data_IF_157301371132
#
_entry.id   IF_157301371132
#
_cell.length_a   1.000
_cell.length_b   1.000
_cell.length_c   1.000
_cell.angle_alpha   90.00
_cell.angle_beta   90.00
_cell.angle_gamma   90.00
#
_symmetry.space_group_name_H-M   'P 1'
#
loop_
_entity.id
_entity.type
_entity.pdbx_description
1 polymer ?
#
# COMPACT_ATOMS: atom_id res chain seq x y z
N UNK A 1 -1.53 -10.44 5.07
CA UNK A 1 -2.26 -11.55 5.16
C UNK A 1 -3.58 -11.33 4.56
N UNK A 2 -4.22 -9.78 5.04
CA UNK A 2 -5.65 -9.72 4.45
C UNK A 2 -5.66 -9.74 2.83
N UNK A 3 -4.34 -9.10 2.35
CA UNK A 3 -4.32 -8.82 0.90
C UNK A 3 -4.12 -9.85 0.28
N UNK A 4 -3.30 -10.72 0.91
CA UNK A 4 -2.66 -11.96 0.20
C UNK A 4 -4.00 -13.46 0.09
N UNK A 5 -5.36 -13.27 1.19
CA UNK A 5 -6.58 -13.93 1.16
C UNK A 5 -7.34 -13.56 0.16
N UNK A 6 -7.34 -12.09 0.09
CA UNK A 6 -8.03 -11.43 -1.28
C UNK A 6 -7.89 -12.28 -2.55
N UNK A 7 -6.69 -12.23 -3.09
CA UNK A 7 -6.41 -13.17 -4.10
C UNK A 7 -6.72 -14.41 -4.36
N UNK A 8 -6.72 -15.18 -3.63
CA UNK A 8 -7.06 -17.01 -3.20
C UNK A 8 -8.55 -16.84 -3.38
N UNK A 9 -9.41 -15.44 -3.44
CA UNK A 9 -10.82 -15.60 -2.82
C UNK A 9 -11.16 -14.50 -4.24
N UNK A 10 -10.62 -13.92 -4.90
CA UNK A 10 -10.94 -13.75 -5.77
C UNK A 10 -11.39 -14.07 -6.90
N UNK A 11 -12.72 -13.63 -7.65
CA UNK A 11 -13.26 -14.26 -8.66
C UNK A 11 -12.94 -13.69 -10.30
N UNK A 12 -12.21 -14.64 -11.12
CA UNK A 12 -12.20 -13.59 -11.97
C UNK A 12 -12.69 -14.11 -13.55
N UNK A 13 -13.21 -13.10 -14.19
CA UNK A 13 -13.99 -13.71 -15.41
C UNK A 13 -13.22 -14.57 -16.86
N UNK A 14 -11.61 -13.95 -16.75
CA UNK A 14 -10.78 -15.03 -17.71
C UNK A 14 -9.94 -16.01 -16.62
N UNK A 15 -9.49 -17.37 -17.21
CA UNK A 15 -8.40 -18.37 -16.93
C UNK A 15 -7.09 -17.80 -16.52
N UNK A 16 -6.95 -16.83 -17.90
CA UNK A 16 -5.15 -16.16 -17.85
C UNK A 16 -5.61 -15.12 -16.96
N UNK A 17 -6.42 -14.44 -16.40
CA UNK A 17 -5.87 -13.42 -15.55
C UNK A 17 -6.18 -14.15 -13.97
N UNK A 18 -6.72 -15.60 -13.93
CA UNK A 18 -7.00 -15.98 -12.43
C UNK A 18 -5.61 -16.85 -12.01
N UNK A 19 -5.03 -17.13 -13.32
CA UNK A 19 -3.34 -17.77 -13.70
C UNK A 19 -2.78 -16.53 -13.17
N UNK A 20 -2.85 -15.73 -13.54
CA UNK A 20 -1.04 -14.73 -13.76
C UNK A 20 -1.41 -14.23 -12.26
N UNK A 21 -2.83 -13.72 -11.52
CA UNK A 21 -2.91 -13.15 -10.25
C UNK A 21 -3.05 -13.91 -9.19
N UNK A 22 -2.83 -15.74 -9.04
CA UNK A 22 -2.54 -16.48 -8.28
C UNK A 22 -0.74 -16.88 -8.85
N UNK A 23 -0.26 -16.46 -9.98
CA UNK A 23 1.41 -16.72 -9.75
C UNK A 23 1.90 -15.77 -9.15
N UNK A 24 1.49 -14.39 -9.37
CA UNK A 24 2.03 -13.13 -9.27
C UNK A 24 1.89 -12.66 -7.78
N UNK A 25 0.55 -12.78 -7.14
CA UNK A 25 0.11 -12.29 -6.27
C UNK A 25 0.47 -11.20 -5.81
N UNK A 26 -0.16 -9.76 -7.02
CA UNK A 26 0.21 -8.11 -6.67
C UNK A 26 -0.53 -8.24 -5.67
N UNK A 27 -0.46 -6.82 -4.91
CA UNK A 27 -0.75 -6.50 -3.91
C UNK A 27 -0.73 -5.16 -3.93
N UNK A 28 -1.75 -4.45 -3.54
CA UNK A 28 -1.62 -3.33 -3.80
C UNK A 28 -2.09 -2.23 -2.06
N UNK A 29 -0.78 -2.69 -1.15
CA UNK A 29 -1.29 -1.86 0.02
C UNK A 29 -0.90 -0.63 -0.29
N UNK A 30 -1.27 0.38 0.28
CA UNK A 30 -1.24 2.29 0.45
C UNK A 30 -2.14 3.25 1.41
N UNK A 31 -1.91 3.93 1.48
CA UNK A 31 -2.34 5.12 2.49
C UNK A 31 -4.00 5.45 2.32
N UNK A 32 -4.86 6.21 3.20
CA UNK A 32 -5.92 6.95 3.01
C UNK A 32 -5.37 8.34 4.10
N UNK A 33 -5.90 9.43 3.72
CA UNK A 33 -5.91 10.36 4.74
C UNK A 33 -4.70 11.11 4.65
N UNK A 34 -3.75 11.10 4.06
CA UNK A 34 -2.32 11.41 4.16
C UNK A 34 -2.69 13.05 4.22
N UNK A 35 -3.70 13.55 3.83
CA UNK A 35 -3.55 15.22 3.63
C UNK A 35 -4.27 15.80 5.13
N UNK A 36 -5.20 14.61 5.77
CA UNK A 36 -5.46 14.50 7.49
C UNK A 36 -4.78 15.09 8.52
N UNK A 37 -3.71 13.85 7.92
CA UNK A 37 -2.23 13.74 9.11
C UNK A 37 -1.61 15.00 8.97
N UNK A 38 -1.23 15.78 7.79
CA UNK A 38 -0.54 16.75 7.52
C UNK A 38 -1.02 18.21 8.34
N UNK A 39 -2.50 18.14 8.23
CA UNK A 39 -3.16 19.12 8.46
C UNK A 39 -3.63 18.99 10.17
N UNK A 40 -3.58 18.01 10.59
CA UNK A 40 -3.77 17.77 12.13
C UNK A 40 -1.93 17.87 12.53
N UNK A 41 -0.92 17.74 11.96
CA UNK A 41 0.32 17.67 12.26
C UNK A 41 0.59 19.27 11.83
N UNK A 42 0.00 20.46 11.82
CA UNK A 42 0.23 21.85 11.49
C UNK A 42 0.96 22.04 9.57
N UNK A 43 1.30 20.88 9.29
CA UNK A 43 2.44 20.98 8.53
C UNK A 43 1.20 21.46 6.82
N UNK A 44 2.03 22.33 6.11
CA UNK A 44 1.46 22.62 4.58
C UNK A 44 1.16 21.38 4.11
N UNK A 45 0.78 21.00 3.10
CA UNK A 45 0.23 19.85 1.38
C UNK A 45 1.84 19.73 0.97
N UNK A 46 2.38 21.82 0.47
CA UNK A 46 3.20 21.65 -0.02
C UNK A 46 4.69 22.26 0.75
N UNK A 47 4.86 21.47 1.34
CA UNK A 47 6.16 21.89 2.78
C UNK A 47 7.36 20.99 2.44
N UNK A 48 8.41 21.00 2.84
CA UNK A 48 9.62 20.31 2.49
C UNK A 48 9.40 19.46 3.47
N UNK A 49 8.74 20.07 4.62
CA UNK A 49 8.68 18.91 6.46
C UNK A 49 7.39 18.13 5.92
N UNK A 50 6.19 18.61 5.39
CA UNK A 50 4.94 17.63 4.98
C UNK A 50 5.88 16.19 3.71
N UNK A 51 6.62 16.51 2.69
CA UNK A 51 7.35 15.94 2.16
C UNK A 51 8.16 14.66 2.73
N UNK A 52 8.77 15.37 3.63
CA UNK A 52 10.27 14.57 4.55
C UNK A 52 9.14 13.52 5.48
N UNK A 53 8.12 14.05 5.97
CA UNK A 53 7.26 13.19 6.82
C UNK A 53 6.23 12.03 5.43
N UNK A 54 6.29 12.38 4.48
CA UNK A 54 5.26 11.44 3.42
C UNK A 54 6.46 10.13 3.18
N UNK A 55 7.84 11.01 3.13
CA UNK A 55 8.84 9.98 2.70
C UNK A 55 8.99 8.19 3.84
N UNK A 56 9.24 9.39 5.06
CA UNK A 56 9.39 8.42 6.05
C UNK A 56 8.05 7.20 6.02
N UNK A 57 7.19 7.72 6.19
CA UNK A 57 6.10 6.88 6.19
C UNK A 57 6.23 5.89 4.94
N UNK A 58 6.58 6.21 4.22
CA UNK A 58 6.59 5.63 2.92
C UNK A 58 7.66 4.61 3.15
N UNK A 59 8.86 4.93 3.52
CA UNK A 59 9.73 3.50 3.99
C UNK A 59 9.64 2.93 4.91
N UNK A 60 9.11 3.25 6.12
CA UNK A 60 8.56 2.01 7.05
C UNK A 60 7.23 1.52 6.41
N UNK A 61 6.34 1.87 5.81
CA UNK A 61 5.44 0.88 5.31
C UNK A 61 6.02 -0.05 3.82
N UNK A 62 6.99 0.02 3.74
CA UNK A 62 7.56 -0.43 2.33
C UNK A 62 8.47 -1.25 3.12
N UNK A 63 9.13 -1.03 4.48
CA UNK A 63 10.08 -2.01 5.12
C UNK A 63 8.75 -3.06 5.62
N UNK A 64 8.04 -2.69 6.11
CA UNK A 64 7.29 -4.12 7.19
C UNK A 64 6.05 -4.42 6.17
N UNK A 65 6.00 -4.42 4.86
CA UNK A 65 5.58 -4.79 3.95
C UNK A 65 6.11 -5.74 3.45
N UNK A 66 7.39 -5.64 3.52
CA UNK A 66 8.25 -6.75 2.40
C UNK A 66 8.64 -7.68 3.75
N UNK A 67 9.06 -7.20 5.22
CA UNK A 67 8.98 -8.35 6.37
C UNK A 67 7.68 -9.19 6.44
N UNK A 68 6.81 -8.51 6.06
CA UNK A 68 5.28 -9.13 6.60
C UNK A 68 5.23 -9.93 5.11
N UNK A 69 5.73 -9.97 4.33
CA UNK A 69 5.72 -10.57 2.91
C UNK A 69 6.93 -11.70 3.10
N UNK A 70 7.77 -11.62 3.92
CA UNK A 70 8.72 -12.54 3.51
C UNK A 70 8.51 -13.59 4.89
#
# INVERSE_FOLDING_TARGET
MVLEISVLMAQFPSREIAQLSYEFRTLGLGYANIGGLLMASGLGYDSKEGRALCGALTAILTGESYATSA
#
